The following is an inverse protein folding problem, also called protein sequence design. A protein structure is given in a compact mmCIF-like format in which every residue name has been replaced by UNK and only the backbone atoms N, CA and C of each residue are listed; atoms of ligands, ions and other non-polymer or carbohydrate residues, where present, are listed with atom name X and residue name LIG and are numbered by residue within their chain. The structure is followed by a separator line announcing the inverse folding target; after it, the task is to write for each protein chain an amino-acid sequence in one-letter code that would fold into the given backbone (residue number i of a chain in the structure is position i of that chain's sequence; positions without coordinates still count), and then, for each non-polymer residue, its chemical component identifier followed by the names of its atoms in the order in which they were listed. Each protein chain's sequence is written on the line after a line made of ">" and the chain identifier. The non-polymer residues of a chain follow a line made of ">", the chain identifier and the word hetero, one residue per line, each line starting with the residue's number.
data_IF_443051393791
#
_entry.id   IF_443051393791
#
_cell.length_a   1.000
_cell.length_b   1.000
_cell.length_c   1.000
_cell.angle_alpha   90.00
_cell.angle_beta   90.00
_cell.angle_gamma   90.00
#
_symmetry.space_group_name_H-M   'P 1'
#
loop_
_entity.id
_entity.type
_entity.pdbx_description
1 polymer ?
#
# COMPACT_ATOMS: atom_id res chain seq x y z
N UNK A 1 14.22 -17.87 -12.54
CA UNK A 1 13.87 -16.34 -12.44
C UNK A 1 12.59 -16.20 -11.46
N UNK A 2 12.80 -15.09 -11.07
CA UNK A 2 12.14 -14.65 -10.21
C UNK A 2 11.31 -13.47 -10.79
N UNK A 3 9.99 -14.06 -11.02
CA UNK A 3 8.70 -13.23 -11.74
C UNK A 3 8.52 -11.86 -10.32
N UNK A 4 8.62 -10.91 -10.26
CA UNK A 4 8.25 -9.64 -9.35
C UNK A 4 6.73 -9.46 -9.93
N UNK A 5 5.91 -10.02 -9.51
CA UNK A 5 4.50 -9.55 -9.33
C UNK A 5 4.22 -8.17 -9.07
N UNK A 6 3.56 -7.75 -9.90
CA UNK A 6 2.88 -6.09 -9.77
C UNK A 6 1.72 -5.96 -9.63
N UNK A 7 1.18 -5.50 -8.44
CA UNK A 7 -0.31 -4.95 -8.53
C UNK A 7 -0.60 -3.44 -8.87
N UNK A 8 -1.91 -3.31 -9.46
CA UNK A 8 -2.29 -1.70 -9.46
C UNK A 8 -2.14 -0.59 -8.69
N UNK A 9 -1.89 0.35 -8.24
CA UNK A 9 -2.14 1.37 -7.37
C UNK A 9 -3.31 1.40 -6.95
N UNK A 10 -4.15 1.52 -7.42
CA UNK A 10 -5.89 1.85 -7.06
C UNK A 10 -6.20 0.48 -5.90
N UNK A 11 -5.42 -0.40 -5.65
CA UNK A 11 -5.77 -1.13 -4.95
C UNK A 11 -4.99 -0.94 -3.13
N UNK A 12 -3.93 -0.13 -3.49
CA UNK A 12 -3.10 0.81 -2.53
C UNK A 12 -3.83 2.27 -2.13
N UNK A 13 -4.49 2.79 -2.63
CA UNK A 13 -5.31 3.94 -2.76
C UNK A 13 -6.59 3.42 -1.86
N UNK A 14 -7.22 2.15 -1.91
CA UNK A 14 -8.28 1.89 -1.36
C UNK A 14 -7.55 1.34 -0.11
N UNK A 15 -6.68 0.42 0.57
CA UNK A 15 -6.15 1.01 2.00
C UNK A 15 -6.05 1.72 2.24
N UNK A 16 -5.45 2.94 2.24
CA UNK A 16 -4.92 4.25 2.42
C UNK A 16 -6.45 4.89 2.45
N UNK A 17 -7.01 4.96 1.78
CA UNK A 17 -8.89 5.46 2.20
C UNK A 17 -8.96 4.75 3.76
N UNK A 18 -9.26 3.21 3.59
CA UNK A 18 -9.61 2.44 4.67
C UNK A 18 -8.64 2.72 5.97
N UNK A 19 -7.74 2.88 6.37
CA UNK A 19 -6.21 4.03 6.93
C UNK A 19 -7.36 5.13 7.46
N UNK A 20 -7.19 5.82 7.19
CA UNK A 20 -7.67 7.22 7.03
C UNK A 20 -9.07 7.33 7.96
N UNK A 21 -10.42 6.91 7.46
CA UNK A 21 -11.42 6.54 8.19
C UNK A 21 -11.24 5.71 9.44
N UNK A 22 -10.30 5.01 9.62
CA UNK A 22 -10.34 4.45 10.77
C UNK A 22 -9.54 5.77 12.40
N UNK A 23 -9.13 6.85 11.39
CA UNK A 23 -8.26 7.58 11.79
C UNK A 23 -6.69 7.72 12.19
N UNK A 24 -6.24 6.22 11.59
CA UNK A 24 -5.14 5.68 11.56
C UNK A 24 -4.30 6.88 10.24
N UNK A 25 -2.84 7.33 10.47
CA UNK A 25 -1.99 7.87 9.47
C UNK A 25 -1.51 6.81 8.29
N UNK A 26 -2.65 6.62 7.47
CA UNK A 26 -1.84 5.87 6.25
C UNK A 26 -0.45 6.56 5.61
N UNK A 27 -0.19 7.89 5.59
CA UNK A 27 0.95 8.17 5.08
C UNK A 27 2.01 7.79 6.09
N UNK A 28 2.25 7.69 6.93
CA UNK A 28 3.11 6.90 8.18
C UNK A 28 2.93 5.90 8.16
N UNK A 29 2.34 4.53 7.77
CA UNK A 29 1.86 3.19 7.66
C UNK A 29 2.44 2.86 6.01
N UNK A 30 1.89 3.58 5.57
CA UNK A 30 2.84 3.64 3.90
C UNK A 30 4.38 3.53 3.95
N UNK A 31 5.22 4.74 4.34
CA UNK A 31 6.33 5.16 5.12
C UNK A 31 6.99 4.22 5.57
N UNK A 32 6.52 3.62 6.28
CA UNK A 32 6.96 2.29 7.20
C UNK A 32 6.94 1.00 6.48
N UNK A 33 6.57 0.91 5.62
CA UNK A 33 6.68 -0.74 4.69
C UNK A 33 7.22 -0.10 3.14
N UNK A 34 7.78 1.16 3.44
CA UNK A 34 8.29 1.17 2.34
C UNK A 34 7.85 1.76 1.04
N UNK A 35 6.79 2.17 0.78
CA UNK A 35 5.77 2.12 0.20
C UNK A 35 5.17 3.95 0.19
N UNK A 36 5.46 4.42 -1.60
CA UNK A 36 5.51 5.85 -1.19
C UNK A 36 3.72 6.11 -1.55
N UNK A 37 2.94 6.74 -0.80
CA UNK A 37 1.38 7.13 -0.88
C UNK A 37 1.21 7.92 -2.11
N UNK A 38 2.30 8.69 -2.55
CA UNK A 38 2.18 9.06 -3.47
C UNK A 38 1.71 8.49 -5.02
N UNK A 39 2.36 7.40 -4.77
CA UNK A 39 2.03 6.71 -6.40
C UNK A 39 0.54 6.56 -6.11
N UNK A 40 0.07 6.21 -5.00
CA UNK A 40 -1.59 6.12 -5.63
C UNK A 40 -2.46 6.78 -6.35
N UNK A 41 -1.92 8.25 -5.98
CA UNK A 41 -2.86 8.98 -7.33
C UNK A 41 -2.37 8.60 -8.69
N UNK A 42 -1.42 7.79 -8.92
CA UNK A 42 -1.01 7.69 -10.49
C UNK A 42 -1.93 6.40 -10.70
N UNK A 43 -2.91 6.40 -11.77
CA UNK A 43 -3.99 5.02 -11.97
C UNK A 43 -2.95 4.10 -12.47
N UNK A 44 -2.02 4.15 -13.27
CA UNK A 44 -1.09 3.74 -13.59
C UNK A 44 0.37 2.74 -13.10
N UNK A 45 0.61 3.51 -11.77
CA UNK A 45 1.16 3.15 -10.94
C UNK A 45 1.11 1.55 -10.55
N UNK A 46 2.06 1.01 -10.35
CA UNK A 46 2.39 -0.26 -9.91
C UNK A 46 3.15 -0.40 -8.46
N UNK A 47 2.82 -1.25 -7.78
CA UNK A 47 3.48 -1.65 -6.96
C UNK A 47 3.82 -3.29 -6.50
N UNK A 48 4.89 -3.73 -6.18
CA UNK A 48 5.47 -5.00 -5.78
C UNK A 48 4.51 -5.44 -5.29
N UNK A 49 3.67 -6.98 -5.33
CA UNK A 49 3.36 -7.52 -4.72
C UNK A 49 3.77 -7.81 -3.23
N UNK A 50 4.78 -8.39 -2.87
CA UNK A 50 5.10 -8.30 -2.23
C UNK A 50 5.07 -7.29 -0.55
N UNK A 51 5.75 -5.71 -1.48
CA UNK A 51 5.38 -4.89 -0.49
C UNK A 51 3.60 -4.45 -0.28
N UNK A 52 2.97 -4.99 -1.08
CA UNK A 52 1.39 -4.98 -0.91
C UNK A 52 1.14 -5.80 0.50
N UNK A 53 1.83 -7.16 0.32
CA UNK A 53 1.50 -8.34 1.09
C UNK A 53 2.03 -7.81 2.60
N UNK A 54 3.11 -7.06 2.55
CA UNK A 54 3.54 -6.76 3.79
C UNK A 54 2.80 -5.39 4.54
N UNK A 55 2.05 -4.70 3.91
CA UNK A 55 1.15 -3.52 4.12
C UNK A 55 0.00 -4.58 4.67
N UNK A 56 -0.70 -5.50 3.83
CA UNK A 56 -1.98 -6.49 4.57
C UNK A 56 -1.26 -7.19 6.24
N UNK A 57 -0.31 -7.75 6.20
CA UNK A 57 0.30 -7.81 7.42
C UNK A 57 0.19 -6.98 8.41
N UNK A 58 0.44 -5.65 8.31
CA UNK A 58 0.78 -4.73 9.21
C UNK A 58 -0.82 -4.37 9.83
N UNK A 59 -1.91 -4.31 9.18
CA UNK A 59 -3.63 -4.15 9.08
C UNK A 59 -3.89 -4.97 9.88
N UNK A 60 -3.23 -5.99 9.97
CA UNK A 60 -3.75 -7.01 11.53
C UNK A 60 -3.03 -6.95 12.90
N UNK A 61 -2.14 -5.51 12.31
CA UNK A 61 -1.76 -5.81 14.15
C UNK A 61 -2.26 -4.22 14.82
N UNK A 62 -2.96 -3.65 14.77
CA UNK A 62 -3.92 -3.07 14.51
C UNK A 62 -5.45 -2.94 14.28
#
# INVERSE_FOLDING_TARGET
>A
MTTRSTTLATWAGAIASALEHRGLDSQAIFARVGLDIAQTQDPDARYLVTDMTNLWHFRKVV
#
